data_IF_843267144312
#
_entry.id   IF_843267144312
#
_cell.length_a   1.000
_cell.length_b   1.000
_cell.length_c   1.000
_cell.angle_alpha   90.00
_cell.angle_beta   90.00
_cell.angle_gamma   90.00
#
_symmetry.space_group_name_H-M   'P 1'
#
loop_
_entity.id
_entity.type
_entity.pdbx_description
1 polymer ?
#
# COMPACT_ATOMS: atom_id res chain seq x y z
N UNK A 1 -44.33 44.43 50.55
CA UNK A 1 -44.55 43.07 50.59
C UNK A 1 -44.54 43.25 48.77
N UNK A 2 -43.21 42.92 48.19
CA UNK A 2 -43.49 42.95 46.81
C UNK A 2 -43.25 41.33 46.84
N UNK A 3 -43.81 40.49 45.73
CA UNK A 3 -43.49 39.38 45.45
C UNK A 3 -42.39 39.31 44.13
N UNK A 4 -41.77 38.98 44.07
CA UNK A 4 -40.55 38.62 42.89
C UNK A 4 -41.06 36.95 42.46
N UNK A 5 -41.49 37.35 41.52
CA UNK A 5 -41.95 36.53 40.36
C UNK A 5 -40.75 35.71 39.66
N UNK A 6 -39.73 34.76 39.53
CA UNK A 6 -38.43 34.28 38.78
C UNK A 6 -39.16 33.89 37.44
N UNK A 7 -38.98 34.17 36.58
CA UNK A 7 -38.97 33.94 35.16
C UNK A 7 -38.53 32.80 34.73
N UNK A 8 -38.69 31.49 35.03
CA UNK A 8 -38.43 30.55 34.21
C UNK A 8 -37.98 30.23 32.56
N UNK A 9 -37.15 30.97 32.14
CA UNK A 9 -37.14 30.59 30.56
C UNK A 9 -36.97 29.37 30.31
N UNK A 10 -37.67 28.35 29.75
CA UNK A 10 -37.38 27.22 29.51
C UNK A 10 -36.35 26.76 28.31
N UNK A 11 -34.94 26.31 28.93
CA UNK A 11 -33.79 26.19 28.26
C UNK A 11 -34.12 25.02 26.57
N UNK A 12 -34.33 25.42 25.89
CA UNK A 12 -34.82 24.30 24.65
C UNK A 12 -33.62 23.51 24.58
N UNK A 13 -33.95 22.33 24.83
CA UNK A 13 -33.21 20.98 24.65
C UNK A 13 -32.85 20.81 22.85
N UNK A 14 -33.20 21.11 21.84
CA UNK A 14 -32.82 21.20 20.95
C UNK A 14 -31.50 22.09 20.65
N UNK A 15 -31.44 23.89 21.41
CA UNK A 15 -30.81 24.60 21.44
C UNK A 15 -29.40 24.47 22.03
N UNK A 16 -28.82 23.03 23.02
CA UNK A 16 -28.28 22.54 23.99
C UNK A 16 -27.81 21.36 22.71
N UNK A 17 -28.62 21.24 22.02
CA UNK A 17 -28.27 19.78 21.47
C UNK A 17 -26.87 20.23 20.42
N UNK A 18 -28.18 21.62 19.74
CA UNK A 18 -26.87 21.65 18.32
C UNK A 18 -25.79 22.83 18.85
N UNK A 19 -25.78 23.08 20.13
CA UNK A 19 -24.48 23.83 20.78
C UNK A 19 -23.65 22.64 21.35
N UNK A 20 -24.10 21.52 21.47
CA UNK A 20 -22.99 20.48 22.09
C UNK A 20 -22.40 20.05 20.69
N UNK A 21 -23.27 19.61 19.43
CA UNK A 21 -22.74 19.28 17.98
C UNK A 21 -21.64 20.02 17.52
N UNK A 22 -21.71 21.72 17.26
CA UNK A 22 -21.23 22.30 17.04
C UNK A 22 -19.78 22.58 18.03
N UNK A 23 -19.92 22.61 19.52
CA UNK A 23 -18.71 22.22 20.19
C UNK A 23 -18.10 21.44 20.32
N UNK A 24 -18.40 19.93 19.46
CA UNK A 24 -18.07 18.93 19.66
C UNK A 24 -17.56 18.99 18.17
N UNK A 25 -18.13 19.43 17.10
CA UNK A 25 -17.38 19.62 15.57
C UNK A 25 -16.33 20.70 15.39
N UNK A 26 -16.50 21.59 16.67
CA UNK A 26 -15.78 22.65 16.77
C UNK A 26 -14.52 22.28 17.46
N UNK A 27 -14.19 21.69 18.68
CA UNK A 27 -13.42 21.26 19.48
C UNK A 27 -12.37 19.37 18.51
N UNK A 28 -13.24 19.22 17.91
CA UNK A 28 -12.43 18.12 16.87
C UNK A 28 -12.33 18.65 16.06
N UNK A 29 -12.15 20.14 15.10
CA UNK A 29 -11.73 20.64 14.46
C UNK A 29 -10.03 21.31 14.78
N UNK A 30 -10.20 21.82 16.32
CA UNK A 30 -9.30 22.44 17.03
C UNK A 30 -8.17 21.72 17.13
N UNK A 31 -8.44 20.28 18.02
CA UNK A 31 -7.84 19.35 18.20
C UNK A 31 -6.39 18.27 17.16
N UNK A 32 -7.45 18.32 16.06
CA UNK A 32 -6.65 17.29 15.29
C UNK A 32 -5.95 18.37 14.06
N UNK A 33 -4.59 18.86 14.77
CA UNK A 33 -3.66 19.10 13.94
C UNK A 33 -3.85 18.01 12.63
N UNK A 34 -4.06 19.14 11.15
CA UNK A 34 -4.32 18.43 10.26
C UNK A 34 -2.98 17.71 9.86
N UNK A 35 -3.09 16.43 9.94
CA UNK A 35 -1.74 15.88 10.16
C UNK A 35 -1.58 15.76 8.73
N UNK A 36 -0.60 16.57 7.74
CA UNK A 36 0.00 16.99 6.83
C UNK A 36 0.02 16.12 5.49
N UNK A 37 -0.76 16.21 4.77
CA UNK A 37 -0.92 14.85 4.04
C UNK A 37 0.87 15.17 2.91
N UNK A 38 2.02 13.38 3.36
CA UNK A 38 2.99 13.64 2.72
C UNK A 38 2.83 13.56 1.10
N UNK A 39 2.80 14.60 0.26
CA UNK A 39 3.00 14.14 -1.37
C UNK A 39 4.22 13.53 -1.70
N UNK A 40 5.19 13.10 -1.03
CA UNK A 40 5.95 12.36 -1.82
C UNK A 40 5.17 10.66 -1.34
N UNK A 41 4.60 10.37 -0.68
CA UNK A 41 3.93 9.16 -0.45
C UNK A 41 2.85 9.26 -1.74
N UNK A 42 2.23 10.26 -1.77
CA UNK A 42 1.02 10.22 -2.95
C UNK A 42 1.79 10.44 -4.32
N UNK A 43 2.77 11.43 -4.14
CA UNK A 43 3.75 10.87 -5.88
C UNK A 43 4.36 9.05 -5.80
N UNK A 44 4.68 8.75 -4.80
CA UNK A 44 5.12 7.18 -4.68
C UNK A 44 3.93 6.40 -4.95
N UNK A 45 2.52 6.37 -5.01
CA UNK A 45 1.64 6.08 -5.33
C UNK A 45 1.34 6.19 -7.04
N UNK A 46 1.04 7.00 -6.99
CA UNK A 46 1.31 7.73 -8.57
C UNK A 46 2.43 7.01 -9.33
N UNK A 47 4.09 6.40 -8.17
CA UNK A 47 4.82 6.27 -9.27
C UNK A 47 4.96 4.80 -9.45
N UNK A 48 4.68 4.08 -8.58
CA UNK A 48 4.16 2.48 -8.14
C UNK A 48 3.03 2.03 -9.25
N UNK A 49 2.00 2.26 -9.78
CA UNK A 49 1.29 2.38 -10.93
C UNK A 49 1.51 2.91 -12.22
N UNK A 50 2.65 3.63 -12.27
CA UNK A 50 3.40 3.66 -13.26
C UNK A 50 4.23 2.34 -13.90
N UNK A 51 5.10 1.96 -12.85
CA UNK A 51 5.47 0.71 -12.55
C UNK A 51 4.74 -0.46 -12.77
N UNK A 52 3.52 -0.14 -12.78
CA UNK A 52 2.56 -1.70 -12.58
C UNK A 52 2.25 -1.46 -14.22
N UNK A 53 1.52 -0.41 -14.98
CA UNK A 53 1.99 -0.49 -16.18
C UNK A 53 2.53 -0.81 -17.46
N UNK A 54 4.74 -0.97 -17.08
CA UNK A 54 5.64 -1.56 -17.57
C UNK A 54 5.51 -2.88 -17.35
N UNK A 55 4.96 -3.05 -16.31
CA UNK A 55 4.88 -4.72 -16.30
C UNK A 55 3.82 -4.97 -16.74
N UNK A 56 2.89 -4.72 -17.14
CA UNK A 56 1.99 -5.47 -18.06
C UNK A 56 2.06 -5.32 -19.59
N UNK A 57 2.48 -3.88 -19.99
CA UNK A 57 3.26 -3.46 -21.32
C UNK A 57 4.05 -4.64 -21.59
N UNK A 58 4.80 -4.91 -20.68
CA UNK A 58 6.45 -6.25 -20.97
C UNK A 58 5.36 -7.76 -20.91
N UNK A 59 4.40 -7.90 -19.66
CA UNK A 59 3.65 -9.12 -19.59
C UNK A 59 2.96 -9.22 -20.59
N UNK A 60 1.25 -9.18 -20.16
CA UNK A 60 0.42 -9.35 -21.29
C UNK A 60 0.17 -8.73 -22.56
N UNK A 61 1.14 -7.42 -22.16
CA UNK A 61 1.25 -6.51 -23.79
C UNK A 61 2.19 -7.14 -24.52
N UNK A 62 2.88 -8.09 -24.55
CA UNK A 62 3.90 -8.59 -24.48
C UNK A 62 5.14 -8.02 -25.43
N UNK A 63 5.58 -6.87 -24.75
CA UNK A 63 6.69 -6.53 -25.40
C UNK A 63 7.61 -6.95 -25.24
N UNK A 64 8.14 -8.13 -24.58
CA UNK A 64 9.06 -9.54 -24.05
C UNK A 64 8.96 -10.44 -24.75
N UNK A 65 8.41 -10.61 -25.66
CA UNK A 65 9.19 -11.48 -27.06
C UNK A 65 10.12 -11.90 -27.27
N UNK A 66 10.34 -12.94 -26.63
CA UNK A 66 12.04 -13.38 -27.02
C UNK A 66 12.12 -13.91 -28.40
N UNK A 67 12.68 -13.32 -29.23
CA UNK A 67 12.83 -13.61 -31.04
C UNK A 67 14.48 -14.45 -31.07
N UNK A 68 14.62 -15.32 -31.58
CA UNK A 68 15.97 -15.96 -31.84
C UNK A 68 17.03 -14.90 -32.70
N UNK A 69 17.92 -14.90 -32.01
CA UNK A 69 18.98 -13.53 -32.69
C UNK A 69 18.68 -12.03 -32.01
N UNK A 70 17.97 -11.62 -31.32
CA UNK A 70 17.49 -11.21 -30.68
C UNK A 70 17.47 -10.36 -28.93
N UNK A 71 18.47 -11.51 -28.48
CA UNK A 71 18.14 -11.91 -27.44
C UNK A 71 18.60 -10.79 -26.50
N UNK A 72 19.44 -9.44 -26.70
CA UNK A 72 19.64 -8.27 -26.55
C UNK A 72 18.61 -7.42 -26.06
N UNK A 73 17.43 -7.45 -27.01
CA UNK A 73 16.33 -6.91 -27.17
C UNK A 73 15.57 -7.14 -25.67
N UNK A 74 15.07 -8.60 -25.48
CA UNK A 74 14.96 -9.32 -24.33
C UNK A 74 15.37 -8.48 -22.98
N UNK A 75 16.80 -8.98 -22.82
CA UNK A 75 17.46 -8.71 -21.68
C UNK A 75 17.46 -6.88 -21.52
N UNK A 76 17.77 -6.09 -22.61
CA UNK A 76 17.04 -4.43 -22.07
C UNK A 76 16.30 -4.44 -21.82
N UNK A 77 14.95 -4.91 -22.43
CA UNK A 77 13.59 -4.81 -21.91
C UNK A 77 13.81 -5.40 -20.40
N UNK A 78 14.14 -6.40 -20.01
CA UNK A 78 13.99 -7.46 -19.01
C UNK A 78 14.52 -6.43 -17.31
N UNK A 79 15.76 -5.76 -18.00
CA UNK A 79 15.73 -5.04 -16.63
C UNK A 79 14.79 -3.72 -16.48
N UNK A 80 14.01 -2.91 -16.81
CA UNK A 80 12.72 -2.19 -16.56
C UNK A 80 11.80 -3.04 -16.03
N UNK A 81 11.34 -4.48 -16.38
CA UNK A 81 10.91 -5.34 -15.87
C UNK A 81 11.18 -5.37 -14.41
N UNK A 82 12.57 -5.62 -14.45
CA UNK A 82 12.91 -6.57 -12.86
C UNK A 82 12.93 -4.86 -11.76
N UNK A 83 13.42 -3.65 -12.20
CA UNK A 83 12.83 -2.26 -11.78
C UNK A 83 11.52 -2.10 -11.19
N UNK A 84 10.33 -2.40 -12.08
CA UNK A 84 9.43 -2.19 -12.13
C UNK A 84 9.00 -3.07 -10.87
N UNK A 85 9.22 -4.73 -10.68
CA UNK A 85 8.37 -5.94 -10.02
C UNK A 85 8.18 -5.11 -8.60
N UNK A 86 9.31 -4.11 -7.81
CA UNK A 86 8.60 -4.23 -7.09
C UNK A 86 7.78 -2.91 -6.19
N UNK A 87 6.69 -2.89 -7.50
CA UNK A 87 5.78 -2.36 -7.45
C UNK A 87 5.15 -2.26 -6.20
N UNK A 88 4.38 -4.34 -6.26
CA UNK A 88 2.87 -4.08 -5.97
C UNK A 88 3.51 -4.25 -4.18
N UNK A 89 4.92 -4.48 -4.00
CA UNK A 89 5.61 -4.82 -2.64
C UNK A 89 4.83 -3.47 -1.69
N UNK A 90 5.58 -2.39 -2.53
CA UNK A 90 5.28 -0.79 -2.32
C UNK A 90 4.35 -0.24 -1.79
N UNK A 91 3.22 -0.74 -2.84
CA UNK A 91 1.90 -0.41 -2.27
C UNK A 91 1.48 -0.97 -1.33
N UNK A 92 1.85 -2.13 -0.45
CA UNK A 92 1.84 -2.61 0.46
C UNK A 92 2.33 -2.24 1.65
N UNK A 93 3.28 -1.58 1.65
CA UNK A 93 4.03 -0.71 2.47
C UNK A 93 3.82 0.37 2.67
N UNK A 94 2.96 1.24 1.42
CA UNK A 94 2.58 2.50 1.38
C UNK A 94 0.72 2.63 2.42
N UNK A 95 0.15 1.18 2.41
CA UNK A 95 -0.87 0.87 3.15
C UNK A 95 -0.84 0.76 4.63
N UNK A 96 0.66 0.19 5.14
CA UNK A 96 1.29 0.42 6.61
C UNK A 96 1.47 1.71 6.87
N UNK A 97 2.19 2.11 5.99
CA UNK A 97 2.68 3.44 6.26
C UNK A 97 1.74 4.23 7.00
N UNK A 98 0.74 4.52 5.62
CA UNK A 98 -0.12 5.66 6.25
C UNK A 98 -1.33 4.76 7.31
N UNK A 99 -1.73 3.80 6.83
CA UNK A 99 -2.85 3.56 7.99
C UNK A 99 -2.52 3.07 9.06
N UNK A 100 -1.41 3.08 9.80
CA UNK A 100 -1.17 2.68 11.50
C UNK A 100 -1.49 4.55 12.22
N UNK A 101 -1.65 5.35 11.41
CA UNK A 101 -2.09 6.44 11.95
C UNK A 101 -3.21 6.94 11.39
N UNK A 102 -4.11 6.38 10.06
CA UNK A 102 -5.03 6.48 9.58
C UNK A 102 -6.09 6.51 10.63
N UNK A 103 -7.20 7.69 10.94
CA UNK A 103 -8.81 7.08 11.08
C UNK A 103 -9.07 6.32 10.24
N UNK A 104 -9.68 5.22 10.76
CA UNK A 104 -10.38 3.94 10.32
C UNK A 104 -12.09 4.25 10.07
N UNK A 105 -12.26 4.41 8.39
CA UNK A 105 -13.62 4.66 8.41
C UNK A 105 -13.93 3.19 7.29
N UNK A 106 -14.91 2.29 8.13
CA UNK A 106 -15.53 1.56 7.49
C UNK A 106 -16.56 0.87 5.93
N UNK A 107 -17.17 2.32 5.68
CA UNK A 107 -17.14 2.90 4.54
C UNK A 107 -16.37 3.32 3.67
N UNK A 108 -15.09 2.98 3.94
CA UNK A 108 -13.62 3.57 2.78
C UNK A 108 -13.70 1.82 1.98
N UNK A 109 -13.94 0.90 2.65
CA UNK A 109 -13.69 -0.45 1.96
C UNK A 109 -14.81 -0.66 1.21
N UNK A 110 -16.12 0.00 1.41
CA UNK A 110 -17.73 -0.46 0.70
C UNK A 110 -17.39 0.32 -0.40
N UNK A 111 -16.82 1.91 -0.51
CA UNK A 111 -16.49 2.88 -1.69
C UNK A 111 -15.58 2.24 -2.60
N UNK A 112 -14.47 1.78 -2.34
CA UNK A 112 -13.06 0.11 -2.64
C UNK A 112 -14.11 -0.47 -3.61
N UNK A 113 -14.69 -0.92 -2.76
CA UNK A 113 -15.24 -2.65 -3.19
C UNK A 113 -16.51 -2.19 -4.46
N UNK A 114 -17.27 -0.79 -4.19
CA UNK A 114 -18.20 -0.34 -5.53
C UNK A 114 -17.21 0.36 -6.80
N UNK A 115 -16.08 0.54 -6.80
CA UNK A 115 -15.14 1.18 -7.61
C UNK A 115 -14.65 -0.12 -8.36
N UNK A 116 -14.28 -0.85 -7.60
CA UNK A 116 -14.06 -2.45 -7.97
C UNK A 116 -14.86 -3.35 -8.87
N UNK A 117 -16.24 -2.83 -8.70
CA UNK A 117 -17.69 -3.79 -8.89
C UNK A 117 -18.28 -2.86 -10.05
N UNK A 118 -17.67 -1.46 -10.30
CA UNK A 118 -18.22 -0.46 -11.55
C UNK A 118 -17.25 -1.00 -12.52
N UNK A 119 -16.09 -1.01 -12.56
CA UNK A 119 -14.85 -1.94 -13.50
C UNK A 119 -15.24 -3.03 -13.98
N UNK A 120 -15.65 -3.75 -13.33
CA UNK A 120 -15.58 -5.53 -13.51
C UNK A 120 -17.24 -5.22 -14.14
N UNK A 121 -18.47 -5.21 -13.27
CA UNK A 121 -19.36 -5.06 -13.87
C UNK A 121 -19.78 -4.65 -15.23
N UNK A 122 -19.49 -3.22 -15.20
CA UNK A 122 -19.78 -2.21 -16.49
C UNK A 122 -18.49 -2.47 -17.27
N UNK A 123 -17.61 -3.10 -17.24
CA UNK A 123 -16.71 -3.30 -18.03
C UNK A 123 -16.70 -4.76 -18.90
N UNK A 124 -17.97 -5.36 -18.10
CA UNK A 124 -18.36 -6.19 -18.66
C UNK A 124 -19.57 -6.08 -19.68
N UNK A 125 -20.55 -5.56 -19.23
CA UNK A 125 -21.83 -5.05 -20.24
C UNK A 125 -20.97 -4.18 -21.38
N UNK A 126 -20.26 -3.72 -21.24
CA UNK A 126 -19.46 -2.81 -22.25
C UNK A 126 -19.74 -4.00 -23.39
N UNK A 127 -18.86 -4.56 -22.79
CA UNK A 127 -17.54 -5.96 -23.37
C UNK A 127 -18.88 -6.72 -24.54
N UNK A 128 -19.85 -6.80 -23.67
CA UNK A 128 -20.96 -7.70 -24.25
C UNK A 128 -22.01 -7.63 -25.01
N UNK A 129 -22.24 -6.03 -24.29
CA UNK A 129 -23.37 -5.29 -25.35
C UNK A 129 -23.06 -4.62 -26.42
N UNK A 130 -22.05 -4.32 -26.88
CA UNK A 130 -21.42 -3.37 -27.35
C UNK A 130 -20.37 -3.94 -28.44
N UNK A 131 -19.30 -4.54 -28.08
CA UNK A 131 -18.30 -5.56 -28.61
C UNK A 131 -18.96 -6.82 -29.38
N UNK A 132 -20.06 -7.28 -28.60
CA UNK A 132 -20.85 -8.75 -28.84
C UNK A 132 -19.82 -10.07 -28.57
N UNK A 133 -19.07 -9.78 -27.26
CA UNK A 133 -17.82 -10.80 -26.54
C UNK A 133 -18.64 -12.06 -26.47
N UNK A 134 -18.16 -12.89 -26.56
CA UNK A 134 -18.50 -14.24 -25.75
C UNK A 134 -18.90 -13.92 -23.77
N UNK A 135 -19.64 -14.52 -23.55
CA UNK A 135 -19.98 -14.73 -22.12
C UNK A 135 -19.96 -15.76 -21.46
N UNK A 136 -19.02 -16.67 -21.34
CA UNK A 136 -19.09 -17.69 -20.24
C UNK A 136 -19.61 -17.54 -18.76
N UNK A 137 -20.23 -18.54 -18.49
CA UNK A 137 -21.04 -18.65 -17.17
C UNK A 137 -20.12 -18.02 -15.71
N UNK A 138 -18.63 -18.35 -15.74
CA UNK A 138 -17.79 -17.71 -14.77
C UNK A 138 -17.25 -16.41 -15.08
N UNK A 139 -17.41 -15.98 -16.47
CA UNK A 139 -17.42 -14.16 -17.02
C UNK A 139 -18.37 -13.54 -15.81
N UNK A 140 -19.46 -13.79 -15.80
CA UNK A 140 -21.02 -13.19 -15.12
C UNK A 140 -20.79 -13.36 -13.83
N UNK A 141 -20.28 -14.65 -13.00
CA UNK A 141 -19.62 -14.76 -12.04
C UNK A 141 -18.44 -13.81 -11.41
N UNK A 142 -17.78 -14.04 -12.22
CA UNK A 142 -16.95 -12.74 -11.83
C UNK A 142 -16.93 -11.10 -11.63
N UNK A 143 -17.81 -11.08 -12.95
CA UNK A 143 -18.39 -9.66 -12.86
C UNK A 143 -19.24 -9.12 -12.26
N UNK A 144 -19.77 -9.70 -11.02
CA UNK A 144 -20.81 -9.62 -10.24
C UNK A 144 -20.27 -9.72 -8.76
N UNK A 145 -19.25 -10.74 -8.76
CA UNK A 145 -18.04 -10.89 -7.49
C UNK A 145 -16.69 -10.81 -7.37
N UNK A 146 -16.26 -9.37 -8.06
CA UNK A 146 -15.11 -9.41 -8.43
C UNK A 146 -13.93 -9.78 -7.20
N UNK A 147 -14.56 -9.68 -5.74
CA UNK A 147 -13.94 -9.94 -4.84
C UNK A 147 -13.57 -11.53 -4.60
N UNK A 148 -14.00 -12.23 -5.05
CA UNK A 148 -14.23 -13.89 -4.85
C UNK A 148 -13.09 -14.59 -5.66
N UNK A 149 -12.77 -13.90 -7.01
CA UNK A 149 -11.85 -14.34 -7.84
C UNK A 149 -10.71 -13.93 -7.70
N UNK A 150 -9.79 -14.48 -8.45
CA UNK A 150 -8.02 -14.01 -8.09
C UNK A 150 -7.64 -12.85 -9.15
N UNK A 151 -9.18 -12.32 -9.80
CA UNK A 151 -8.62 -11.27 -11.09
C UNK A 151 -8.20 -10.32 -10.40
N UNK A 152 -8.59 -9.41 -9.36
CA UNK A 152 -8.17 -8.67 -8.71
C UNK A 152 -7.88 -9.09 -7.29
N UNK A 153 -7.03 -9.88 -7.08
CA UNK A 153 -6.21 -10.38 -6.44
C UNK A 153 -5.64 -9.87 -4.83
N UNK A 154 -5.05 -8.15 -5.56
CA UNK A 154 -4.78 -7.51 -4.63
C UNK A 154 -5.56 -6.81 -3.91
N UNK A 155 -6.89 -6.74 -4.29
CA UNK A 155 -7.78 -5.60 -3.92
C UNK A 155 -8.14 -6.92 -2.85
N UNK A 156 -8.68 -8.19 -3.11
CA UNK A 156 -9.17 -9.21 -2.73
C UNK A 156 -8.26 -9.49 -1.14
N UNK A 157 -6.48 -9.35 -1.38
CA UNK A 157 -6.00 -9.54 -0.05
C UNK A 157 -5.80 -8.34 0.57
N UNK A 158 -6.44 -6.82 0.35
CA UNK A 158 -6.19 -5.52 0.64
C UNK A 158 -7.85 -6.05 1.67
N UNK A 159 -8.86 -6.11 1.28
CA UNK A 159 -10.08 -6.34 1.77
C UNK A 159 -9.81 -6.94 3.11
N UNK A 160 -8.78 -8.61 3.18
CA UNK A 160 -8.33 -9.46 4.10
C UNK A 160 -7.33 -8.52 5.70
N UNK A 161 -6.30 -7.68 4.93
CA UNK A 161 -5.63 -6.95 5.24
C UNK A 161 -6.32 -5.39 6.03
N UNK A 162 -7.17 -5.35 5.47
CA UNK A 162 -8.57 -3.73 5.70
C UNK A 162 -8.80 -4.54 7.29
N UNK A 163 -9.28 -5.95 7.10
CA UNK A 163 -10.46 -6.39 8.58
C UNK A 163 -9.23 -6.14 9.59
N UNK A 164 -7.90 -7.00 9.06
CA UNK A 164 -7.15 -7.23 10.43
C UNK A 164 -6.35 -6.04 10.95
N UNK A 165 -6.33 -4.59 10.23
CA UNK A 165 -5.72 -3.67 10.49
C UNK A 165 -5.80 -3.05 11.85
N UNK A 166 -6.59 -3.30 12.16
CA UNK A 166 -6.73 -2.80 13.58
C UNK A 166 -5.86 -3.41 14.42
N UNK A 167 -5.83 -4.97 14.67
CA UNK A 167 -4.76 -5.85 15.40
C UNK A 167 -3.52 -5.78 15.14
N UNK A 168 -3.05 -5.29 13.42
CA UNK A 168 -1.75 -4.96 13.06
C UNK A 168 -0.90 -4.08 13.68
N UNK A 169 -1.81 -2.79 13.78
CA UNK A 169 -1.42 -1.47 14.06
C UNK A 169 -1.78 -1.74 15.54
N UNK A 170 -2.23 -2.29 16.39
CA UNK A 170 -2.24 -2.51 18.10
C UNK A 170 -1.26 -3.49 18.55
N UNK A 171 -0.46 -4.38 17.37
CA UNK A 171 0.87 -4.94 17.59
C UNK A 171 2.36 -3.67 16.94
N UNK A 172 2.04 -3.08 16.28
CA UNK A 172 3.26 -2.25 15.81
C UNK A 172 3.11 -1.27 16.93
N UNK A 173 2.09 -0.40 17.44
CA UNK A 173 2.32 0.95 18.50
C UNK A 173 2.67 0.12 19.95
N UNK A 174 2.44 -1.14 20.07
CA UNK A 174 2.82 -1.58 21.40
C UNK A 174 4.29 -1.98 21.54
N UNK A 175 4.99 -2.30 20.53
CA UNK A 175 6.70 -2.16 20.06
C UNK A 175 7.32 -1.03 20.76
N UNK A 176 8.14 -1.06 21.07
CA UNK A 176 9.25 -0.03 21.24
C UNK A 176 10.09 0.11 19.88
N UNK A 177 10.89 0.81 20.20
CA UNK A 177 12.07 1.51 18.66
C UNK A 177 12.56 0.08 18.14
N UNK A 178 13.31 -0.49 18.77
CA UNK A 178 13.95 -2.29 18.95
C UNK A 178 13.05 -3.03 18.49
N UNK A 179 11.78 -3.47 19.55
CA UNK A 179 11.02 -4.73 18.83
C UNK A 179 10.77 -4.33 17.72
N UNK A 180 10.70 -2.54 16.84
CA UNK A 180 10.01 -2.97 15.30
C UNK A 180 10.85 -3.58 14.39
N UNK A 181 12.22 -3.14 14.86
CA UNK A 181 13.21 -2.92 13.68
C UNK A 181 13.59 -4.82 13.76
N UNK A 182 12.99 -5.24 15.12
CA UNK A 182 13.44 -6.51 15.13
C UNK A 182 12.44 -7.19 14.64
N UNK A 183 11.01 -7.12 14.69
CA UNK A 183 9.80 -7.76 13.42
C UNK A 183 10.04 -7.23 12.41
N UNK A 184 10.47 -6.21 12.07
CA UNK A 184 10.91 -5.97 10.69
C UNK A 184 11.82 -7.02 10.11
N UNK A 185 12.93 -7.22 10.47
CA UNK A 185 14.08 -8.17 10.41
C UNK A 185 13.89 -9.64 10.17
N UNK A 186 13.11 -10.16 11.53
CA UNK A 186 12.54 -11.60 11.67
C UNK A 186 11.10 -11.58 10.58
N UNK A 187 10.40 -11.13 10.17
CA UNK A 187 9.58 -10.90 8.66
C UNK A 187 10.16 -11.24 7.01
N UNK A 188 11.27 -10.17 7.67
CA UNK A 188 11.65 -10.50 6.46
C UNK A 188 12.70 -11.88 6.04
N UNK A 189 13.28 -12.09 7.19
CA UNK A 189 14.24 -13.29 6.71
C UNK A 189 13.24 -14.74 6.91
N UNK A 190 12.49 -14.49 7.99
CA UNK A 190 10.99 -15.43 7.55
C UNK A 190 10.09 -15.71 6.48
N UNK A 191 9.52 -14.62 5.75
CA UNK A 191 8.97 -14.53 4.69
C UNK A 191 9.94 -14.87 3.38
N UNK A 192 10.47 -13.99 3.40
CA UNK A 192 11.42 -13.70 1.99
C UNK A 192 12.62 -14.57 1.76
N UNK A 193 13.69 -14.61 2.82
CA UNK A 193 14.98 -14.93 2.74
C UNK A 193 14.54 -16.44 3.11
N UNK A 194 14.53 -17.01 4.06
CA UNK A 194 13.77 -18.77 4.31
C UNK A 194 12.99 -19.35 3.15
N UNK A 195 11.89 -19.13 2.90
CA UNK A 195 11.39 -19.37 1.76
C UNK A 195 12.00 -19.17 0.74
N UNK A 196 12.86 -18.89 0.16
CA UNK A 196 13.78 -19.02 -1.31
C UNK A 196 14.20 -20.75 -1.18
N UNK A 197 14.32 -21.28 -0.02
CA UNK A 197 14.92 -22.88 -0.13
C UNK A 197 13.75 -23.60 -1.10
N UNK A 198 12.88 -23.57 0.13
CA UNK A 198 11.52 -24.65 -0.78
C UNK A 198 11.04 -24.09 -2.15
N UNK A 199 11.60 -23.00 -2.40
CA UNK A 199 10.83 -22.32 -3.62
C UNK A 199 11.48 -22.84 -4.65
N UNK A 200 13.04 -23.44 -4.67
CA UNK A 200 13.90 -24.23 -5.80
C UNK A 200 12.82 -25.54 -6.09
N UNK A 201 12.47 -26.27 -4.24
CA UNK A 201 11.72 -27.55 -4.81
C UNK A 201 9.92 -27.22 -5.41
N UNK A 202 10.08 -25.94 -5.75
CA UNK A 202 8.36 -25.72 -5.89
C UNK A 202 7.49 -26.18 -4.88
N UNK A 203 7.95 -25.44 -3.98
CA UNK A 203 7.00 -25.55 -2.48
C UNK A 203 6.94 -24.66 -2.04
N UNK A 204 5.67 -24.08 -1.59
CA UNK A 204 4.90 -22.97 -0.93
C UNK A 204 4.92 -23.16 0.63
N UNK A 205 6.14 -23.18 1.43
CA UNK A 205 5.97 -23.80 2.79
C UNK A 205 4.98 -22.77 3.61
N UNK A 206 5.07 -21.51 3.46
CA UNK A 206 4.23 -20.93 4.42
C UNK A 206 2.96 -20.04 3.22
N UNK A 207 2.55 -20.73 2.52
CA UNK A 207 1.43 -20.28 1.60
C UNK A 207 1.66 -18.64 1.18
N UNK A 208 2.57 -18.15 1.12
CA UNK A 208 2.98 -16.79 0.66
C UNK A 208 2.49 -16.68 -0.73
N UNK A 209 2.34 -17.66 -1.59
CA UNK A 209 1.72 -17.64 -3.41
C UNK A 209 2.82 -16.74 -3.96
N UNK A 210 3.91 -16.81 -3.21
CA UNK A 210 5.48 -15.91 -4.49
C UNK A 210 4.87 -14.91 -4.31
N UNK A 211 3.99 -14.49 -3.25
CA UNK A 211 3.98 -12.72 -3.25
C UNK A 211 2.46 -12.47 -3.53
N UNK A 212 0.97 -13.18 -4.05
CA UNK A 212 -0.06 -13.08 -4.27
C UNK A 212 -1.42 -13.80 -2.88
N UNK A 213 -0.71 -13.33 -1.77
CA UNK A 213 -1.56 -13.66 -0.86
C UNK A 213 -1.61 -12.26 0.14
N UNK A 214 -2.56 -13.30 0.88
CA UNK A 214 -3.14 -11.99 2.02
C UNK A 214 -2.20 -12.42 2.99
N UNK A 215 -1.56 -13.07 3.46
CA UNK A 215 -0.49 -13.44 4.21
C UNK A 215 0.79 -12.47 3.94
N UNK A 216 1.15 -12.26 2.66
CA UNK A 216 2.44 -11.32 2.12
C UNK A 216 1.93 -10.34 2.40
N UNK A 217 0.56 -9.78 1.89
CA UNK A 217 0.12 -8.34 1.73
C UNK A 217 0.61 -7.77 3.29
N UNK A 218 -0.25 -8.69 4.24
CA UNK A 218 -0.18 -8.13 5.92
C UNK A 218 1.42 -7.97 5.98
N UNK A 219 2.80 -8.78 5.89
CA UNK A 219 4.07 -8.52 6.14
C UNK A 219 4.21 -7.21 5.31
N UNK A 220 4.14 -7.07 4.24
CA UNK A 220 4.02 -5.86 3.61
C UNK A 220 3.86 -4.49 4.50
N UNK A 221 2.46 -5.07 4.97
CA UNK A 221 1.65 -3.58 5.46
C UNK A 221 2.32 -3.09 6.96
N UNK A 222 2.80 -4.32 7.93
CA UNK A 222 3.55 -3.99 8.84
C UNK A 222 4.80 -3.54 8.59
N UNK A 223 5.90 -4.02 7.82
CA UNK A 223 7.03 -3.39 7.61
C UNK A 223 7.35 -2.02 7.37
N UNK A 224 5.92 -1.56 6.44
CA UNK A 224 5.26 0.12 6.08
C UNK A 224 4.92 1.11 7.16
N UNK A 225 4.02 0.38 8.29
CA UNK A 225 3.57 0.58 9.59
C UNK A 225 5.32 1.08 10.87
N UNK A 226 5.40 -0.07 11.03
CA UNK A 226 7.03 0.16 11.71
C UNK A 226 7.82 1.15 10.58
N UNK A 227 7.91 1.21 9.94
CA UNK A 227 8.87 2.41 9.13
C UNK A 227 8.16 3.52 9.29
N UNK A 228 7.05 4.12 9.67
CA UNK A 228 6.14 5.12 9.47
C UNK A 228 6.28 4.95 11.09
N UNK A 229 6.09 4.66 12.01
CA UNK A 229 5.73 4.51 13.47
C UNK A 229 7.92 5.14 14.16
N UNK A 230 9.11 4.51 13.54
CA UNK A 230 10.10 4.13 13.62
C UNK A 230 10.41 6.16 13.36
N UNK A 231 10.50 6.50 12.05
CA UNK A 231 10.44 7.61 11.70
C UNK A 231 9.88 8.90 12.19
N UNK A 232 8.66 8.85 13.16
CA UNK A 232 8.05 9.79 13.66
C UNK A 232 8.37 9.51 14.76
N UNK A 233 9.20 9.31 15.30
CA UNK A 233 9.24 8.53 16.64
C UNK A 233 11.01 10.24 17.12
N UNK A 234 11.72 9.91 15.90
CA UNK A 234 12.99 10.67 15.89
C UNK A 234 12.25 11.93 14.95
N UNK A 235 11.39 12.61 14.99
CA UNK A 235 11.03 13.81 14.37
C UNK A 235 11.82 15.07 15.22
N UNK A 236 12.29 16.48 14.98
CA UNK A 236 12.81 17.25 16.02
C UNK A 236 11.54 17.98 17.48
N UNK A 237 10.46 17.63 16.89
CA UNK A 237 9.42 17.96 17.72
C UNK A 237 9.42 17.45 19.07
N UNK A 238 9.54 15.66 18.98
CA UNK A 238 9.82 15.32 20.39
C UNK A 238 11.13 15.34 21.22
N UNK A 239 12.24 15.92 20.52
CA UNK A 239 13.48 16.26 21.06
C UNK A 239 13.29 17.25 22.24
N UNK A 240 11.90 18.06 21.72
CA UNK A 240 11.82 19.18 22.32
C UNK A 240 10.94 19.25 23.25
N UNK A 241 10.23 18.05 23.42
CA UNK A 241 8.98 17.67 24.71
C UNK A 241 9.93 17.46 25.83
N UNK A 242 10.61 16.57 25.31
CA UNK A 242 11.57 15.91 25.98
C UNK A 242 12.66 16.79 27.06
N UNK A 243 13.61 18.06 26.63
CA UNK A 243 14.15 18.77 27.41
C UNK A 243 12.90 20.33 27.53
N UNK A 244 11.54 19.59 27.95
CA UNK A 244 10.79 20.74 28.64
C UNK A 244 10.09 20.39 29.87
N UNK A 245 10.26 19.20 29.95
CA UNK A 245 9.43 19.03 31.42
C UNK A 245 10.37 19.42 32.54
N UNK A 246 9.96 20.17 33.22
CA UNK A 246 10.89 20.38 34.57
C UNK A 246 10.88 19.78 35.34
N UNK A 247 12.01 19.86 36.30
CA UNK A 247 12.37 18.52 36.83
C UNK A 247 11.74 18.65 38.65
N UNK A 248 11.12 18.04 38.91
CA UNK A 248 10.32 17.66 40.07
C UNK A 248 11.28 17.05 40.92
N UNK A 249 11.60 17.55 42.07
CA UNK A 249 11.93 17.04 43.67
C UNK A 249 12.88 15.94 43.69
N UNK A 250 13.85 16.36 44.21
CA UNK A 250 14.81 15.93 45.24
C UNK A 250 14.22 15.18 46.22
N UNK A 251 14.87 13.16 45.24
CA UNK A 251 14.59 12.85 47.07
C UNK A 251 16.02 11.96 47.38
N UNK A 252 17.04 12.63 47.58
CA UNK A 252 18.18 11.56 47.92
C UNK A 252 18.11 10.22 48.67
N UNK A 253 18.20 9.04 47.53
CA UNK A 253 18.90 7.56 48.42
C UNK A 253 20.11 7.13 47.67
N UNK A 254 21.07 7.16 48.50
CA UNK A 254 22.26 6.97 47.97
C UNK A 254 21.98 5.10 47.34
N UNK A 255 22.85 4.61 46.47
CA UNK A 255 23.10 3.17 46.24
C UNK A 255 23.31 3.08 45.17
N UNK A 256 24.82 2.56 44.62
CA UNK A 256 25.84 2.12 43.97
C UNK A 256 25.90 2.53 42.25
N UNK A 257 27.23 2.71 42.34
CA UNK A 257 27.98 3.22 40.62
C UNK A 257 28.20 2.19 40.40
N UNK A 258 27.77 0.99 40.21
CA UNK A 258 27.62 0.25 38.76
C UNK A 258 26.61 -0.08 38.16
N UNK A 259 25.36 0.42 38.21
CA UNK A 259 24.16 0.79 37.04
C UNK A 259 24.20 1.57 36.01
N UNK A 260 24.99 2.90 36.00
CA UNK A 260 25.45 4.17 35.30
C UNK A 260 26.25 3.43 33.73
N UNK A 261 27.05 2.69 34.10
CA UNK A 261 28.08 2.31 32.53
C UNK A 261 27.52 1.31 31.80
N UNK A 262 26.12 0.42 32.39
CA UNK A 262 25.43 0.08 31.23
C UNK A 262 24.36 0.28 30.48
N UNK A 263 24.32 1.69 31.49
CA UNK A 263 23.05 2.05 31.06
C UNK A 263 23.85 3.75 29.63
N UNK A 264 24.63 3.66 29.64
CA UNK A 264 26.02 4.31 29.09
C UNK A 264 26.20 3.18 27.55
N UNK A 265 25.97 2.65 27.83
CA UNK A 265 26.50 1.31 26.87
C UNK A 265 25.36 0.94 26.59
N UNK A 266 24.38 0.75 26.61
CA UNK A 266 23.03 0.48 25.96
C UNK A 266 22.48 1.90 25.51
N UNK A 267 22.63 2.84 25.71
CA UNK A 267 22.94 4.00 24.84
C UNK A 267 23.45 4.85 23.69
N UNK A 268 24.75 4.40 24.07
CA UNK A 268 25.56 4.32 23.09
C UNK A 268 25.29 3.50 21.74
N UNK A 269 24.92 1.92 22.47
CA UNK A 269 24.27 1.23 21.41
C UNK A 269 23.46 1.11 20.56
N UNK A 270 22.55 2.13 21.61
CA UNK A 270 20.90 2.35 21.04
C UNK A 270 21.05 3.09 19.58
N UNK A 271 22.20 4.48 20.21
CA UNK A 271 22.60 5.60 19.06
C UNK A 271 23.33 5.21 17.68
N UNK A 272 24.34 3.86 17.75
CA UNK A 272 24.60 3.60 16.55
C UNK A 272 23.75 2.41 15.89
N UNK A 273 22.76 1.66 16.49
CA UNK A 273 21.49 1.37 15.34
C UNK A 273 20.49 2.00 14.86
N UNK A 274 20.52 4.14 15.44
CA UNK A 274 19.89 4.36 14.79
C UNK A 274 20.15 4.90 13.30
N UNK A 275 21.17 4.75 13.11
CA UNK A 275 21.78 5.35 11.65
C UNK A 275 21.35 4.68 10.26
N UNK A 276 20.83 3.32 10.42
CA UNK A 276 20.31 2.81 8.54
C UNK A 276 19.08 3.36 8.76
N UNK A 277 17.91 4.19 9.44
CA UNK A 277 17.03 4.56 8.85
C UNK A 277 17.36 6.10 8.63
N UNK A 278 18.16 6.73 9.14
CA UNK A 278 18.85 8.58 8.95
C UNK A 278 19.08 8.53 7.84
N UNK A 279 19.98 7.14 7.14
CA UNK A 279 20.97 7.42 5.95
C UNK A 279 20.59 8.32 4.69
N UNK A 280 21.52 9.02 4.12
CA UNK A 280 20.63 9.97 2.51
C UNK A 280 19.87 9.23 1.62
N UNK A 281 19.66 9.52 1.01
CA UNK A 281 18.41 9.14 -0.12
C UNK A 281 19.56 8.65 -1.29
N UNK A 282 20.48 8.98 -1.45
CA UNK A 282 21.27 8.47 -2.36
C UNK A 282 22.16 6.92 -2.16
N UNK A 283 22.07 6.40 -0.16
CA UNK A 283 22.52 5.44 -0.16
C UNK A 283 21.06 4.30 -0.51
N UNK A 284 20.06 4.88 -0.52
CA UNK A 284 18.65 3.97 -0.87
C UNK A 284 18.59 4.03 -2.31
N UNK A 285 19.23 4.92 -2.69
CA UNK A 285 18.68 4.60 -4.73
C UNK A 285 20.21 4.04 -5.17
N UNK A 286 21.02 3.91 -4.82
CA UNK A 286 22.15 2.77 -4.91
C UNK A 286 21.88 1.55 -4.55
N UNK A 287 21.41 1.28 -3.56
CA UNK A 287 20.97 -0.27 -3.04
C UNK A 287 19.63 -0.58 -3.82
N UNK A 288 18.91 0.45 -4.14
CA UNK A 288 17.85 0.12 -5.22
C UNK A 288 18.40 -0.47 -6.41
N UNK A 289 19.34 0.40 -7.00
CA UNK A 289 20.32 -0.16 -8.65
C UNK A 289 20.51 -1.30 -8.35
N UNK A 290 21.82 -1.59 -7.01
CA UNK A 290 22.39 -3.14 -6.75
C UNK A 290 21.12 -4.02 -6.55
N UNK A 291 20.71 -3.77 -6.12
CA UNK A 291 19.22 -5.03 -5.41
C UNK A 291 18.63 -5.39 -7.32
N UNK A 292 17.97 -4.27 -7.98
CA UNK A 292 18.17 -4.49 -9.74
C UNK A 292 18.91 -5.56 -10.39
N UNK A 293 20.11 -4.86 -10.12
CA UNK A 293 20.78 -5.50 -11.25
C UNK A 293 21.40 -6.76 -10.88
N UNK A 294 21.57 -7.02 -9.56
CA UNK A 294 21.30 -8.89 -9.02
C UNK A 294 20.44 -9.28 -9.48
N UNK A 295 18.80 -9.34 -9.05
CA UNK A 295 18.29 -9.91 -9.61
C UNK A 295 18.12 -10.22 -11.31
N UNK A 296 18.41 -9.19 -12.06
CA UNK A 296 18.63 -9.07 -13.45
C UNK A 296 19.23 -10.69 -14.12
N UNK A 297 20.90 -10.24 -13.22
CA UNK A 297 21.43 -10.59 -13.73
C UNK A 297 21.97 -12.36 -13.23
N UNK A 298 21.18 -11.79 -12.17
CA UNK A 298 20.71 -14.01 -11.21
C UNK A 298 19.79 -14.72 -12.47
N UNK A 299 19.00 -14.09 -12.81
CA UNK A 299 18.28 -14.74 -13.57
C UNK A 299 18.52 -14.83 -15.23
N UNK A 300 19.83 -14.08 -15.42
CA UNK A 300 20.23 -14.38 -17.12
C UNK A 300 21.13 -15.69 -16.33
N UNK A 301 21.65 -15.60 -15.99
CA UNK A 301 22.91 -16.67 -15.14
C UNK A 301 22.30 -18.01 -15.38
N UNK A 302 21.07 -17.71 -14.09
CA UNK A 302 20.65 -19.26 -13.70
C UNK A 302 19.54 -20.14 -15.05
N UNK A 303 19.04 -19.21 -16.00
CA UNK A 303 18.20 -19.50 -17.23
C UNK A 303 19.71 -20.22 -18.12
N UNK A 304 20.36 -19.03 -18.30
CA UNK A 304 21.06 -20.08 -19.53
C UNK A 304 22.12 -21.13 -18.60
N UNK A 305 22.54 -21.13 -17.30
CA UNK A 305 23.02 -22.36 -16.43
C UNK A 305 22.15 -23.73 -17.22
N UNK A 306 21.33 -23.14 -16.68
CA UNK A 306 19.88 -24.36 -16.58
C UNK A 306 20.00 -24.84 -17.42
N UNK A 307 19.86 -24.08 -18.76
CA UNK A 307 19.25 -24.47 -20.38
C UNK A 307 20.78 -25.27 -20.55
N UNK A 308 22.31 -24.72 -20.20
CA UNK A 308 22.93 -25.94 -20.74
C UNK A 308 23.02 -27.46 -20.19
N UNK A 309 22.62 -27.10 -18.83
CA UNK A 309 22.52 -28.00 -18.01
C UNK A 309 21.38 -29.40 -18.44
N UNK A 310 19.90 -28.51 -18.51
CA UNK A 310 18.76 -29.32 -18.33
C UNK A 310 17.75 -29.38 -20.30
N UNK A 311 18.95 -29.03 -20.61
CA UNK A 311 18.19 -28.38 -21.95
C UNK A 311 16.85 -27.24 -21.91
N UNK A 312 16.52 -26.88 -21.12
CA UNK A 312 15.42 -26.31 -20.81
C UNK A 312 15.62 -24.47 -19.88
N UNK A 313 15.65 -23.87 -19.82
CA UNK A 313 15.70 -22.40 -18.84
C UNK A 313 14.32 -22.81 -17.30
N UNK A 314 15.23 -23.10 -16.30
CA UNK A 314 14.33 -23.35 -14.88
C UNK A 314 15.17 -22.28 -13.86
N UNK A 315 14.59 -22.28 -12.88
CA UNK A 315 14.86 -21.74 -11.89
C UNK A 315 15.07 -19.73 -12.05
N UNK A 316 14.85 -19.54 -13.01
CA UNK A 316 14.62 -18.02 -13.28
C UNK A 316 13.91 -16.98 -12.49
N UNK A 317 13.11 -17.38 -11.50
CA UNK A 317 12.17 -16.47 -10.88
C UNK A 317 11.88 -17.07 -9.43
N UNK A 318 13.30 -17.63 -9.44
CA UNK A 318 14.04 -17.85 -7.75
C UNK A 318 13.89 -16.21 -7.24
N UNK A 319 14.93 -15.16 -7.69
CA UNK A 319 15.07 -13.81 -7.44
C UNK A 319 14.11 -13.36 -7.46
N UNK A 320 13.35 -13.52 -8.72
CA UNK A 320 12.11 -12.65 -9.69
C UNK A 320 10.80 -13.08 -8.90
N UNK A 321 10.17 -12.99 -7.82
CA UNK A 321 9.03 -12.91 -7.52
C UNK A 321 9.23 -11.98 -6.69
N UNK A 322 7.82 -11.54 -5.96
CA UNK A 322 7.12 -10.08 -5.14
C UNK A 322 7.42 -10.80 -3.73
N UNK A 323 7.73 -11.99 -3.45
CA UNK A 323 8.65 -12.67 -2.02
C UNK A 323 10.04 -12.63 -1.97
N UNK A 324 10.54 -12.44 -3.28
CA UNK A 324 12.44 -12.29 -3.59
C UNK A 324 13.15 -11.31 -2.73
N UNK A 325 13.72 -11.48 -1.66
CA UNK A 325 14.58 -10.88 -0.81
C UNK A 325 15.05 -9.21 -1.29
N UNK A 326 15.59 -9.29 -2.48
CA UNK A 326 16.18 -8.21 -4.06
C UNK A 326 15.33 -7.49 -4.16
N UNK A 327 13.72 -8.12 -4.14
CA UNK A 327 12.60 -6.92 -4.30
C UNK A 327 12.04 -6.36 -3.62
N UNK A 328 12.03 -6.83 -1.86
CA UNK A 328 11.73 -6.31 -1.14
C UNK A 328 12.41 -5.15 -0.60
N UNK A 329 13.71 -5.12 -0.76
CA UNK A 329 14.89 -4.44 -0.22
C UNK A 329 14.42 -3.20 -1.30
N UNK A 330 14.27 -3.24 -2.98
CA UNK A 330 13.62 -2.15 -3.92
C UNK A 330 12.58 -1.91 -2.75
N UNK A 331 11.55 -2.10 -2.60
CA UNK A 331 10.48 -1.72 -2.10
C UNK A 331 10.18 -0.92 -1.34
N UNK A 332 11.39 -1.06 -0.01
CA UNK A 332 11.54 -0.59 1.12
C UNK A 332 12.57 0.94 0.77
N UNK A 333 13.24 0.54 -0.22
CA UNK A 333 14.00 1.48 -0.44
C UNK A 333 13.47 2.82 -1.10
N UNK A 334 12.30 2.39 -2.26
CA UNK A 334 11.76 3.51 -2.77
C UNK A 334 10.53 3.85 -1.65
N UNK A 335 10.18 3.07 -0.55
CA UNK A 335 9.44 3.95 0.50
C UNK A 335 10.07 4.59 1.10
N UNK A 336 11.82 4.79 1.52
CA UNK A 336 12.69 5.10 2.25
C UNK A 336 12.65 6.59 1.26
N UNK A 337 12.95 6.31 0.31
CA UNK A 337 13.05 7.76 -0.97
C UNK A 337 12.05 9.03 -0.74
N UNK A 338 10.89 8.27 -1.25
CA UNK A 338 9.95 9.21 -1.22
C UNK A 338 9.06 9.46 0.30
N UNK A 339 9.10 8.61 1.08
CA UNK A 339 8.71 9.53 2.53
C UNK A 339 9.35 11.07 2.66
N UNK A 340 10.50 10.92 1.80
CA UNK A 340 11.29 12.02 2.92
C UNK A 340 11.53 12.96 2.08
N UNK A 341 10.72 12.33 0.59
CA UNK A 341 11.03 13.68 -0.83
C UNK A 341 9.93 14.83 -0.12
N UNK A 342 10.34 15.99 -0.43
CA UNK A 342 9.51 17.47 -0.20
C UNK A 342 9.43 17.93 -1.13
N UNK A 343 8.11 17.52 -2.38
CA UNK A 343 7.64 18.09 -3.16
C UNK A 343 7.22 19.61 -2.92
N UNK A 344 7.73 20.25 -3.67
CA UNK A 344 8.09 21.96 -3.99
C UNK A 344 7.32 22.38 -5.52
N UNK A 345 6.73 23.33 -4.89
CA UNK A 345 6.17 23.88 -6.45
C UNK A 345 4.64 23.71 -6.66
N UNK A 346 3.92 24.35 -6.84
CA UNK A 346 2.54 24.82 -6.73
C UNK A 346 2.21 23.64 -7.74
N UNK A 347 2.32 23.50 -8.98
CA UNK A 347 1.83 22.86 -10.64
C UNK A 347 2.30 21.34 -10.18
N UNK A 348 3.49 20.94 -9.22
CA UNK A 348 4.07 19.49 -9.21
C UNK A 348 2.98 19.18 -7.69
N UNK A 349 2.19 19.96 -7.33
CA UNK A 349 1.19 19.34 -6.04
C UNK A 349 0.40 19.40 -6.68
N UNK A 350 -0.77 20.29 -7.56
CA UNK A 350 -1.95 20.39 -8.30
C UNK A 350 -1.77 18.54 -8.78
N UNK A 351 -0.60 18.14 -9.51
CA UNK A 351 -0.54 17.06 -10.55
C UNK A 351 -0.70 15.84 -9.57
N UNK A 352 0.18 15.87 -8.55
CA UNK A 352 0.10 14.90 -7.27
C UNK A 352 -1.17 14.71 -7.06
N UNK A 353 -1.70 15.35 -6.40
CA UNK A 353 -3.16 15.71 -5.99
C UNK A 353 -4.05 15.31 -7.36
N UNK A 354 -4.06 15.19 -8.35
CA UNK A 354 -5.18 15.48 -9.24
C UNK A 354 -5.04 13.48 -9.41
N UNK A 355 -3.35 12.92 -9.73
CA UNK A 355 -3.50 11.63 -10.19
C UNK A 355 -3.54 10.59 -8.64
N UNK A 356 -3.12 10.73 -7.78
CA UNK A 356 -2.92 10.52 -6.93
C UNK A 356 -4.25 9.31 -6.68
N UNK A 357 -5.35 9.57 -6.36
CA UNK A 357 -7.12 9.34 -5.94
C UNK A 357 -6.69 8.55 -7.34
N UNK A 358 -6.68 9.08 -8.20
CA UNK A 358 -6.90 7.76 -9.60
C UNK A 358 -6.27 6.38 -9.61
N UNK A 359 -4.98 6.68 -9.35
CA UNK A 359 -3.93 5.71 -9.51
C UNK A 359 -4.41 4.48 -9.22
N UNK A 360 -5.27 4.23 -8.35
CA UNK A 360 -6.03 2.29 -7.94
C UNK A 360 -6.82 2.04 -9.06
N UNK A 361 -7.47 3.26 -9.73
CA UNK A 361 -8.49 2.81 -10.81
C UNK A 361 -7.72 2.22 -12.12
N UNK A 362 -6.22 2.90 -12.16
CA UNK A 362 -5.82 2.53 -13.33
C UNK A 362 -5.10 1.01 -13.40
N UNK A 363 -5.01 0.60 -12.27
CA UNK A 363 -5.06 -1.27 -11.92
C UNK A 363 -6.48 -1.56 -12.09
N UNK A 364 -7.33 -1.53 -11.91
CA UNK A 364 -8.75 -1.69 -11.79
C UNK A 364 -8.74 -2.05 -13.45
N UNK A 365 -8.98 -0.65 -13.95
CA UNK A 365 -9.27 -0.99 -15.48
C UNK A 365 -8.10 -2.30 -16.38
N UNK A 366 -6.89 -2.05 -16.17
CA UNK A 366 -5.70 -2.99 -16.73
C UNK A 366 -6.37 -4.55 -16.47
N UNK A 367 -6.88 -4.68 -15.33
CA UNK A 367 -7.13 -6.47 -14.77
C UNK A 367 -8.92 -6.82 -15.44
N UNK A 368 -9.38 -5.68 -16.16
CA UNK A 368 -10.65 -6.20 -16.40
C UNK A 368 -10.77 -7.07 -17.44
N UNK A 369 -11.46 -8.19 -17.29
CA UNK A 369 -11.20 -9.39 -17.83
C UNK A 369 -11.01 -9.40 -19.54
N UNK A 370 -11.87 -8.46 -20.32
CA UNK A 370 -12.22 -8.43 -21.48
C UNK A 370 -10.82 -7.26 -21.71
N UNK A 371 -10.66 -6.10 -21.34
CA UNK A 371 -9.57 -5.43 -21.13
C UNK A 371 -8.23 -5.98 -21.43
N UNK A 372 -7.67 -6.88 -20.04
CA UNK A 372 -6.47 -7.43 -20.28
C UNK A 372 -6.47 -8.48 -21.59
N UNK A 373 -7.53 -9.11 -22.31
CA UNK A 373 -7.82 -10.67 -23.14
C UNK A 373 -7.98 -9.90 -23.97
N UNK A 374 -8.74 -8.89 -24.51
CA UNK A 374 -9.09 -8.09 -25.81
C UNK A 374 -8.47 -6.81 -25.83
N UNK A 375 -8.10 -6.19 -25.08
CA UNK A 375 -7.27 -4.57 -25.56
C UNK A 375 -5.70 -5.11 -25.41
N UNK A 376 -5.21 -5.38 -23.90
CA UNK A 376 -4.10 -5.49 -23.50
C UNK A 376 -3.14 -6.45 -24.43
N UNK A 377 -3.95 -7.68 -24.49
CA UNK A 377 -3.10 -9.02 -24.76
C UNK A 377 -2.10 -8.89 -26.42
N UNK A 378 -0.82 -8.37 -26.11
CA UNK A 378 -0.38 -8.72 -27.44
C UNK A 378 -0.15 -7.24 -28.15
N UNK A 379 -0.86 -6.43 -27.41
CA UNK A 379 -0.52 -4.90 -28.18
C UNK A 379 0.04 -4.30 -28.31
N UNK A 380 1.65 -4.78 -27.36
CA UNK A 380 2.69 -4.23 -27.66
C UNK A 380 4.27 -5.02 -27.86
N UNK A 381 3.75 -6.01 -28.86
CA UNK A 381 4.40 -7.22 -29.49
C UNK A 381 5.61 -6.93 -30.42
N UNK A 382 5.24 -5.65 -30.84
CA UNK A 382 6.07 -4.29 -31.76
C UNK A 382 7.31 -4.28 -31.58
N UNK A 383 7.22 -3.99 -29.89
CA UNK A 383 8.18 -3.30 -29.59
C UNK A 383 9.78 -4.40 -29.70
N UNK A 384 9.53 -5.86 -29.00
CA UNK A 384 10.34 -6.81 -29.21
C UNK A 384 11.15 -6.82 -31.01
N UNK A 385 10.73 -6.46 -31.73
CA UNK A 385 11.21 -5.86 -32.76
C UNK A 385 11.94 -4.76 -33.19
N UNK A 386 12.02 -3.56 -32.29
CA UNK A 386 13.23 -2.79 -32.23
C UNK A 386 14.37 -3.11 -31.66
N UNK A 387 15.02 -1.73 -31.67
CA UNK A 387 16.67 -1.88 -31.13
C UNK A 387 16.48 -1.92 -29.71
N UNK A 388 17.54 -2.51 -28.95
CA UNK A 388 17.42 -1.99 -27.48
C UNK A 388 17.08 -1.42 -26.66
N UNK A 389 17.89 -0.07 -27.41
CA UNK A 389 17.60 1.61 -26.82
C UNK A 389 15.99 1.72 -27.00
N UNK A 390 15.77 1.67 -28.64
CA UNK A 390 14.38 2.36 -28.79
C UNK A 390 13.24 1.08 -28.24
N UNK A 391 13.87 -0.22 -28.07
CA UNK A 391 12.71 -0.73 -27.25
C UNK A 391 12.92 -0.17 -25.28
N UNK A 392 13.19 -0.25 -24.33
CA UNK A 392 13.61 0.22 -24.23
C UNK A 392 12.50 1.70 -23.43
N UNK A 393 12.56 2.87 -24.55
CA UNK A 393 12.28 3.70 -24.25
C UNK A 393 10.38 4.05 -24.82
N UNK A 394 10.27 3.10 -25.83
CA UNK A 394 9.07 2.45 -26.03
C UNK A 394 8.27 1.75 -25.44
N UNK A 395 8.70 0.85 -24.27
CA UNK A 395 7.72 0.68 -23.29
C UNK A 395 7.49 1.62 -21.90
N UNK A 396 9.05 2.76 -21.67
CA UNK A 396 8.19 3.59 -20.78
C UNK A 396 7.24 4.53 -21.62
N UNK A 397 7.37 4.69 -22.74
CA UNK A 397 5.99 5.41 -23.95
C UNK A 397 4.69 4.92 -23.60
N UNK A 398 4.92 3.60 -24.15
CA UNK A 398 3.95 2.71 -24.14
C UNK A 398 2.87 2.69 -22.20
N UNK A 399 3.98 2.45 -21.44
CA UNK A 399 3.25 2.50 -20.34
C UNK A 399 2.70 3.31 -19.51
N UNK A 400 3.64 4.90 -19.77
CA UNK A 400 2.56 6.40 -19.61
C UNK A 400 1.30 6.25 -21.06
N UNK A 401 1.66 5.77 -22.19
CA UNK A 401 0.24 6.48 -22.83
C UNK A 401 -1.06 5.06 -22.06
N UNK A 402 -0.77 4.54 -21.70
CA UNK A 402 -1.95 3.09 -21.09
C UNK A 402 -1.96 3.99 -19.40
N UNK A 403 -1.26 4.31 -18.88
CA UNK A 403 -1.62 5.00 -17.74
C UNK A 403 -2.69 6.13 -17.89
N UNK A 404 -2.48 6.73 -18.74
CA UNK A 404 -2.83 8.38 -19.17
C UNK A 404 -4.35 7.62 -19.82
N UNK A 405 -4.19 7.15 -20.60
CA UNK A 405 -5.29 5.70 -21.15
C UNK A 405 -6.72 5.31 -20.02
N UNK A 406 -6.32 4.72 -19.26
CA UNK A 406 -7.31 4.40 -18.13
C UNK A 406 -7.33 5.31 -17.09
N UNK A 407 -6.04 6.63 -16.85
CA UNK A 407 -6.59 7.55 -16.34
C UNK A 407 -7.64 8.72 -17.08
N UNK A 408 -7.97 8.38 -18.04
CA UNK A 408 -9.27 9.18 -18.99
C UNK A 408 -10.42 8.22 -18.77
N UNK A 409 -10.66 7.14 -18.80
CA UNK A 409 -11.32 6.28 -18.61
C UNK A 409 -12.27 6.85 -16.91
N UNK A 410 -11.10 6.73 -15.95
CA UNK A 410 -11.67 6.67 -14.32
C UNK A 410 -11.92 8.29 -14.26
N UNK A 411 -12.17 9.48 -15.19
CA UNK A 411 -12.45 10.50 -14.79
C UNK A 411 -13.80 10.44 -15.05
N UNK A 412 -14.38 9.57 -16.17
CA UNK A 412 -15.91 9.22 -16.10
C UNK A 412 -16.73 8.71 -15.31
N UNK A 413 -16.02 7.65 -14.67
CA UNK A 413 -16.29 6.83 -13.15
C UNK A 413 -16.39 7.86 -12.24
N UNK A 414 -15.42 8.80 -12.13
CA UNK A 414 -15.72 9.57 -11.22
C UNK A 414 -16.48 10.99 -11.29
N UNK A 415 -16.98 10.94 -12.58
CA UNK A 415 -17.99 11.72 -12.32
C UNK A 415 -19.67 11.64 -12.35
N UNK A 416 -19.62 9.96 -12.53
CA UNK A 416 -20.52 9.32 -12.38
C UNK A 416 -21.13 9.12 -10.93
N UNK A 417 -19.94 8.46 -9.90
CA UNK A 417 -20.06 8.44 -8.67
C UNK A 417 -20.20 9.86 -7.74
N UNK A 418 -19.57 11.10 -8.47
CA UNK A 418 -20.48 11.80 -7.43
C UNK A 418 -21.97 12.27 -8.36
N UNK A 419 -22.37 11.90 -9.50
CA UNK A 419 -23.47 12.20 -9.34
C UNK A 419 -24.60 10.92 -8.82
N UNK A 420 -24.36 9.95 -8.61
CA UNK A 420 -24.91 8.99 -7.54
C UNK A 420 -24.47 8.78 -6.70
N UNK A 421 -23.53 9.71 -5.97
CA UNK A 421 -23.42 10.13 -4.63
C UNK A 421 -23.12 8.84 -3.56
N UNK A 422 -21.82 8.19 -4.26
CA UNK A 422 -21.40 6.58 -3.94
C UNK A 422 -21.20 6.94 -2.76
N UNK A 423 -20.20 8.43 -1.85
CA UNK A 423 -19.91 8.01 -0.53
C UNK A 423 -21.09 8.18 0.24
N UNK A 424 -22.71 8.49 -0.17
CA UNK A 424 -23.46 8.43 0.96
C UNK A 424 -23.89 6.93 0.90
N UNK A 425 -23.76 6.35 -0.45
CA UNK A 425 -24.39 4.75 -0.39
C UNK A 425 -23.22 4.02 0.19
N UNK A 426 -22.17 4.27 0.33
CA UNK A 426 -20.97 3.63 0.80
C UNK A 426 -21.52 3.75 2.66
N UNK A 427 -21.73 4.85 2.83
CA UNK A 427 -22.42 4.58 4.23
C UNK A 427 -23.26 4.22 4.49
N UNK A 428 -24.47 4.12 4.02
CA UNK A 428 -25.64 3.81 4.30
C UNK A 428 -25.46 2.26 4.77
N UNK A 429 -24.53 1.42 3.23
CA UNK A 429 -24.22 0.39 3.17
C UNK A 429 -23.99 -0.21 4.74
N UNK A 430 -22.73 0.76 5.07
CA UNK A 430 -21.58 0.37 6.18
C UNK A 430 -22.17 0.52 7.48
N UNK A 431 -23.22 1.64 7.87
CA UNK A 431 -23.98 1.28 8.80
C UNK A 431 -25.44 0.21 9.20
N UNK A 432 -25.73 0.15 7.83
CA UNK A 432 -26.64 -1.34 7.83
C UNK A 432 -26.22 -2.39 8.20
N UNK A 433 -24.70 -2.98 7.47
CA UNK A 433 -24.29 -3.64 8.07
C UNK A 433 -23.38 -3.86 9.06
N UNK A 434 -22.94 -2.47 9.79
CA UNK A 434 -22.56 -3.06 11.26
C UNK A 434 -23.50 -2.36 12.21
N UNK A 435 -24.73 -2.33 12.00
CA UNK A 435 -26.12 -2.51 12.96
C UNK A 435 -26.09 -3.17 13.85
N UNK A 436 -25.93 -4.50 13.46
CA UNK A 436 -25.97 -5.83 14.63
C UNK A 436 -24.62 -6.18 15.61
N UNK A 437 -23.70 -5.22 15.14
CA UNK A 437 -22.57 -5.55 16.14
C UNK A 437 -22.64 -3.84 17.00
N UNK A 438 -22.82 -3.13 16.95
CA UNK A 438 -23.25 -1.91 17.54
C UNK A 438 -23.89 -2.26 18.63
N UNK A 439 -25.53 -3.07 18.10
CA UNK A 439 -26.37 -3.36 19.37
C UNK A 439 -25.97 -4.27 20.32
N UNK A 440 -25.19 -5.26 19.93
CA UNK A 440 -24.32 -6.36 20.65
C UNK A 440 -23.36 -5.32 21.67
N UNK A 441 -22.23 -4.67 21.30
CA UNK A 441 -21.56 -3.72 22.19
C UNK A 441 -22.29 -3.05 23.02
N UNK A 442 -23.55 -2.41 22.66
CA UNK A 442 -24.70 -1.48 23.42
C UNK A 442 -25.24 -2.58 24.51
N UNK A 443 -25.52 -3.23 24.18
CA UNK A 443 -26.17 -4.87 24.95
C UNK A 443 -24.91 -5.24 25.96
N UNK A 444 -23.54 -5.55 25.05
CA UNK A 444 -22.66 -5.88 26.58
C UNK A 444 -22.03 -5.11 27.45
N UNK A 445 -22.28 -3.50 26.95
CA UNK A 445 -21.81 -2.42 27.91
C UNK A 445 -23.23 -2.43 29.41
N UNK A 446 -24.38 -2.02 28.64
CA UNK A 446 -25.47 -2.76 29.79
C UNK A 446 -25.39 -3.64 30.73
N UNK A 447 -24.96 -4.85 30.26
CA UNK A 447 -24.88 -6.02 31.17
C UNK A 447 -23.41 -5.85 32.37
N UNK A 448 -22.12 -5.26 31.74
CA UNK A 448 -21.52 -4.49 32.54
C UNK A 448 -21.85 -3.68 33.50
N UNK A 449 -22.20 -2.86 32.68
CA UNK A 449 -23.20 -1.45 34.10
C UNK A 449 -23.90 -2.07 35.31
N UNK A 450 -24.21 -2.94 34.97
CA UNK A 450 -25.55 -3.64 35.80
C UNK A 450 -27.09 -3.00 35.51
N UNK A 451 -27.39 -2.45 34.48
CA UNK A 451 -28.66 -2.33 34.09
C UNK A 451 -29.56 -2.48 33.46
N UNK A 452 -29.14 -4.38 33.84
CA UNK A 452 -30.38 -5.06 32.97
C UNK A 452 -30.41 -6.37 34.47
#
# INVERSE_FOLDING_TARGET
>A
MRSVTEDFIPCNREEIETRLERKMDGNMRTGRERQQRNLGIDLLRIFCMFLICILHVCGQGRAMVRYAGREEVWYSVYILETAAYCAVNTYGMISGYVGVRSVRRPSRIVELWLRVFWYSALGTLIAVTFFHLPVESDTLYQALFPTMWKTYWYFSSYVGVFVVEPYLNRLVKSLGSTGKKKLMITLFLLCSVFTMVPRVANRDFLGIGAGYSFLWLSVMYIIGACVRELTDQNGPERQKQECSEPGGAETSITETENTAGVKEQKEQDSEKNVDFLHRSGGLYGMLYIICVLVTWVSKILIENWTTSVYGEARYGRLLFSYASPTIVICAFCLLMIFSRLKCRGRVLRELIQFFSPLAFSVYLMQLQPYFWEYVLAGRYQFIAKLGPAAACLMVLVMAAALYLECTAVDLVRMAAFRLLRIRRVAQVITDFALRPFAELTEQENREASGEV
#
